data_IF_083252198053
#
_entry.id   IF_083252198053
#
_cell.length_a   1.000
_cell.length_b   1.000
_cell.length_c   1.000
_cell.angle_alpha   90.00
_cell.angle_beta   90.00
_cell.angle_gamma   90.00
#
_symmetry.space_group_name_H-M   'P 1'
#
loop_
_entity.id
_entity.type
_entity.pdbx_description
1 polymer ?
#
# COMPACT_ATOMS: atom_id res chain seq x y z
N UNK A 1 37.28 -10.98 -16.79
CA UNK A 1 36.46 -11.96 -15.85
C UNK A 1 36.19 -11.63 -14.51
N UNK A 2 35.55 -9.89 -15.28
CA UNK A 2 35.12 -9.00 -14.45
C UNK A 2 33.80 -8.89 -14.11
N UNK A 3 33.30 -8.68 -15.40
CA UNK A 3 31.85 -8.09 -15.44
C UNK A 3 30.80 -9.03 -14.89
N UNK A 4 30.62 -10.10 -14.68
CA UNK A 4 30.02 -11.16 -14.10
C UNK A 4 29.71 -11.04 -12.50
N UNK A 5 30.35 -10.44 -11.96
CA UNK A 5 30.29 -9.82 -10.78
C UNK A 5 29.58 -8.77 -9.95
N UNK A 6 29.53 -7.52 -11.13
CA UNK A 6 28.77 -6.35 -11.19
C UNK A 6 27.40 -6.76 -11.12
N UNK A 7 26.96 -7.53 -12.42
CA UNK A 7 25.58 -7.61 -12.72
C UNK A 7 24.88 -8.99 -11.51
N UNK A 8 25.49 -9.68 -10.84
CA UNK A 8 25.13 -10.40 -9.78
C UNK A 8 25.00 -9.57 -8.27
N UNK A 9 25.69 -8.46 -8.66
CA UNK A 9 25.84 -7.31 -7.40
C UNK A 9 24.26 -6.56 -7.13
N UNK A 10 24.70 -6.64 -8.43
CA UNK A 10 23.19 -5.40 -8.52
C UNK A 10 21.74 -6.07 -8.63
N UNK A 11 22.10 -7.29 -9.31
CA UNK A 11 20.54 -8.25 -8.65
C UNK A 11 20.13 -8.85 -7.31
N UNK A 12 21.15 -8.70 -6.63
CA UNK A 12 20.68 -9.53 -5.04
C UNK A 12 20.38 -7.81 -4.45
N UNK A 13 21.05 -6.35 -5.03
CA UNK A 13 20.49 -5.36 -4.10
C UNK A 13 18.96 -5.06 -4.16
N UNK A 14 18.81 -5.07 -6.17
CA UNK A 14 17.72 -5.16 -6.30
C UNK A 14 16.42 -5.95 -5.35
N UNK A 15 16.76 -7.25 -5.32
CA UNK A 15 16.08 -7.77 -4.42
C UNK A 15 15.59 -7.50 -3.04
N UNK A 16 16.83 -7.24 -2.61
CA UNK A 16 16.60 -6.48 -1.21
C UNK A 16 15.84 -4.90 -1.15
N UNK A 17 16.27 -4.55 -1.99
CA UNK A 17 15.38 -3.07 -2.37
C UNK A 17 14.08 -3.26 -2.62
N UNK A 18 13.48 -4.22 -3.31
CA UNK A 18 11.87 -5.08 -3.43
C UNK A 18 11.73 -5.05 -2.27
N UNK A 19 12.28 -5.91 -1.69
CA UNK A 19 11.71 -6.77 -0.40
C UNK A 19 11.61 -5.30 0.63
N UNK A 20 12.43 -4.21 1.04
CA UNK A 20 12.51 -3.29 1.60
C UNK A 20 10.67 -2.64 1.30
N UNK A 21 10.72 -2.22 -0.50
CA UNK A 21 9.50 -1.47 -0.74
C UNK A 21 8.59 -2.24 -0.38
N UNK A 22 8.68 -3.60 -0.17
CA UNK A 22 7.67 -4.67 0.24
C UNK A 22 7.00 -4.00 1.53
N UNK A 23 8.10 -4.00 2.46
CA UNK A 23 7.94 -3.67 3.86
C UNK A 23 7.39 -2.65 4.22
N UNK A 24 7.89 -1.78 3.31
CA UNK A 24 6.59 -0.27 3.37
C UNK A 24 5.38 -0.34 3.12
N UNK A 25 5.47 -0.95 1.89
CA UNK A 25 3.92 -1.21 1.47
C UNK A 25 3.06 -1.79 2.57
N UNK A 26 3.30 -2.78 3.28
CA UNK A 26 2.66 -3.54 4.24
C UNK A 26 2.22 -2.47 5.89
N UNK A 27 3.20 -1.54 6.09
CA UNK A 27 3.05 -0.39 6.87
C UNK A 27 2.31 0.67 6.15
N UNK A 28 2.17 0.58 5.56
CA UNK A 28 1.49 1.68 4.64
C UNK A 28 -0.14 1.26 4.59
N UNK A 29 -0.17 -0.09 4.50
CA UNK A 29 -1.64 -0.36 3.92
C UNK A 29 -2.08 -0.49 5.79
N UNK A 30 -1.48 -1.24 6.68
CA UNK A 30 -1.58 -1.17 7.97
C UNK A 30 -2.45 0.58 8.50
N UNK A 31 -1.67 1.38 8.34
CA UNK A 31 -1.87 2.76 8.62
C UNK A 31 -2.95 3.45 8.21
N UNK A 32 -3.10 3.22 6.63
CA UNK A 32 -4.02 3.64 5.82
C UNK A 32 -5.34 3.13 6.65
N UNK A 33 -5.39 1.89 6.80
CA UNK A 33 -6.84 0.61 7.46
C UNK A 33 -6.91 1.69 8.84
N UNK A 34 -6.11 2.05 9.52
CA UNK A 34 -6.54 2.50 10.79
C UNK A 34 -6.96 3.76 10.55
N UNK A 35 -6.32 4.62 9.65
CA UNK A 35 -7.13 5.43 9.23
C UNK A 35 -8.48 5.55 8.58
N UNK A 36 -8.50 4.62 7.72
CA UNK A 36 -10.00 4.13 7.16
C UNK A 36 -10.94 4.32 8.57
N UNK A 37 -10.86 3.64 9.12
CA UNK A 37 -11.83 3.17 10.65
C UNK A 37 -12.04 4.44 11.25
N UNK A 38 -11.54 5.21 11.71
CA UNK A 38 -11.31 6.31 12.31
C UNK A 38 -11.92 7.33 11.77
N UNK A 39 -11.48 7.69 10.47
CA UNK A 39 -12.49 8.63 9.81
C UNK A 39 -14.05 8.23 9.33
N UNK A 40 -13.82 6.91 8.87
CA UNK A 40 -15.29 6.61 8.73
C UNK A 40 -16.48 6.41 10.19
N UNK A 41 -15.49 6.55 11.03
CA UNK A 41 -16.27 6.42 12.44
C UNK A 41 -16.67 8.04 12.76
N UNK A 42 -15.92 8.87 12.35
CA UNK A 42 -16.22 10.20 12.50
C UNK A 42 -16.75 10.83 11.56
N UNK A 43 -16.99 10.13 10.34
CA UNK A 43 -18.05 10.79 9.43
C UNK A 43 -18.93 10.30 9.33
N UNK A 44 -19.14 8.82 10.50
CA UNK A 44 -20.76 8.90 10.63
C UNK A 44 -21.42 9.31 11.71
N UNK A 45 -20.82 9.94 12.76
CA UNK A 45 -20.88 10.72 13.27
C UNK A 45 -20.76 12.20 13.03
N UNK A 46 -20.34 12.94 12.60
CA UNK A 46 -20.57 14.04 12.33
C UNK A 46 -22.33 14.50 11.53
N UNK A 47 -22.57 13.13 10.39
CA UNK A 47 -23.32 13.26 10.10
C UNK A 47 -25.19 12.95 10.99
N UNK A 48 -24.82 12.10 11.80
CA UNK A 48 -25.78 11.94 12.69
C UNK A 48 -25.91 13.42 13.46
N UNK A 49 -25.14 14.44 13.87
CA UNK A 49 -24.61 15.42 14.77
C UNK A 49 -25.56 17.05 13.91
N UNK A 50 -25.82 16.65 12.44
CA UNK A 50 -26.29 17.18 10.96
C UNK A 50 -24.97 18.31 11.03
N UNK A 51 -23.93 18.30 10.85
CA UNK A 51 -22.65 18.56 10.32
C UNK A 51 -22.25 17.84 8.73
N UNK A 52 -23.01 18.58 8.06
CA UNK A 52 -22.28 18.45 6.92
C UNK A 52 -21.10 18.65 6.51
N UNK A 53 -20.82 19.54 6.91
CA UNK A 53 -19.04 20.27 6.40
C UNK A 53 -18.08 19.11 6.88
N UNK A 54 -18.00 18.88 8.24
CA UNK A 54 -17.43 18.10 8.54
C UNK A 54 -17.67 16.26 8.56
N UNK A 55 -18.75 15.99 8.10
CA UNK A 55 -19.13 14.66 7.28
C UNK A 55 -18.27 14.42 6.12
N UNK A 56 -18.42 15.67 5.61
CA UNK A 56 -18.24 15.64 3.25
C UNK A 56 -16.40 15.37 3.77
N UNK A 57 -15.79 16.48 4.80
CA UNK A 57 -14.39 16.40 4.92
C UNK A 57 -13.99 14.96 5.12
N UNK A 58 -14.42 14.34 6.19
CA UNK A 58 -13.86 13.36 6.95
C UNK A 58 -14.04 12.05 5.64
N UNK A 59 -15.24 11.99 5.02
CA UNK A 59 -15.73 11.16 3.94
C UNK A 59 -14.47 11.16 2.87
N UNK A 60 -13.64 12.67 2.66
CA UNK A 60 -12.47 12.67 1.34
C UNK A 60 -11.43 11.76 2.32
N UNK A 61 -11.18 11.96 3.85
CA UNK A 61 -10.24 11.40 4.39
C UNK A 61 -10.50 9.74 3.99
N UNK A 62 -11.24 9.34 4.29
CA UNK A 62 -12.03 8.08 3.88
C UNK A 62 -11.78 7.14 1.99
N UNK A 63 -12.43 8.22 1.66
CA UNK A 63 -11.49 7.74 0.19
C UNK A 63 -10.14 8.05 -0.22
N UNK A 64 -9.54 8.62 0.51
CA UNK A 64 -7.82 8.64 0.07
C UNK A 64 -7.49 7.62 0.89
N UNK A 65 -7.64 7.13 1.85
CA UNK A 65 -7.27 5.69 2.75
C UNK A 65 -7.61 4.67 1.91
N UNK A 66 -9.15 4.60 1.44
CA UNK A 66 -9.42 3.65 0.14
C UNK A 66 -8.00 3.57 -0.49
N UNK A 67 -7.91 5.03 -1.32
CA UNK A 67 -6.88 4.37 -2.76
C UNK A 67 -5.64 4.20 -2.27
N UNK A 68 -4.87 4.59 -1.49
CA UNK A 68 -3.83 4.09 -0.13
C UNK A 68 -3.74 2.32 -0.42
N UNK A 69 -4.83 2.33 0.51
CA UNK A 69 -4.87 0.71 0.63
C UNK A 69 -5.02 -0.21 -0.41
N UNK A 70 -6.40 0.03 -1.78
CA UNK A 70 -5.83 -0.34 -2.80
C UNK A 70 -5.06 -0.86 -4.31
N UNK A 71 -4.38 0.53 -4.00
CA UNK A 71 -2.85 0.74 -4.91
C UNK A 71 -1.86 -0.29 -3.72
N UNK A 72 -1.90 -0.24 -2.58
CA UNK A 72 -0.78 -1.55 -1.52
C UNK A 72 -1.25 -2.81 -2.40
N UNK A 73 -2.91 -3.07 -2.41
CA UNK A 73 -3.18 -4.29 -2.61
C UNK A 73 -3.22 -4.99 -3.86
N UNK A 74 -3.15 -3.89 -4.63
CA UNK A 74 -2.52 -4.15 -6.29
C UNK A 74 -1.28 -4.19 -6.23
N UNK A 75 -0.45 -3.63 -5.38
CA UNK A 75 0.70 -3.93 -5.84
C UNK A 75 1.71 -5.37 -5.26
N UNK A 76 0.95 -5.97 -3.73
CA UNK A 76 1.18 -6.79 -3.08
C UNK A 76 0.60 -7.81 -4.68
N UNK A 77 -0.58 -7.84 -5.26
CA UNK A 77 -0.96 -8.85 -6.21
C UNK A 77 -0.09 -8.85 -7.27
N UNK A 78 0.19 -7.91 -7.96
CA UNK A 78 0.91 -8.10 -9.13
C UNK A 78 2.26 -8.66 -8.68
N UNK A 79 3.17 -7.94 -7.38
CA UNK A 79 4.05 -8.88 -6.96
C UNK A 79 4.16 -10.71 -6.76
N UNK A 80 3.06 -11.31 -6.58
CA UNK A 80 2.77 -12.45 -5.86
C UNK A 80 2.39 -13.05 -7.47
N UNK A 81 1.59 -12.87 -8.16
CA UNK A 81 2.03 -13.46 -9.79
C UNK A 81 3.30 -13.52 -10.47
N UNK A 82 3.59 -12.16 -10.02
CA UNK A 82 4.71 -12.15 -11.42
C UNK A 82 6.19 -13.10 -10.69
N UNK A 83 6.00 -13.15 -9.60
CA UNK A 83 6.43 -14.22 -8.64
C UNK A 83 6.28 -15.74 -9.32
N UNK A 84 5.22 -16.14 -9.04
CA UNK A 84 5.01 -17.18 -9.61
C UNK A 84 4.79 -17.52 -10.84
N UNK A 85 4.90 -16.49 -12.17
CA UNK A 85 5.09 -17.16 -13.43
C UNK A 85 7.09 -17.21 -13.70
N UNK A 86 8.21 -16.27 -12.78
CA UNK A 86 9.29 -16.68 -13.13
C UNK A 86 9.44 -18.39 -12.77
N UNK A 87 8.90 -18.83 -11.70
CA UNK A 87 9.35 -20.38 -10.68
C UNK A 87 8.72 -21.58 -11.41
N UNK A 88 7.52 -21.17 -12.92
CA UNK A 88 7.35 -21.89 -13.56
C UNK A 88 7.96 -22.08 -14.81
N UNK A 89 9.42 -21.38 -15.27
CA UNK A 89 10.50 -21.85 -16.29
C UNK A 89 11.66 -22.52 -16.09
#
# INVERSE_FOLDING_TARGET
>A
MVETSMAGLDRNTKERLMFFIDLMMFFIVAISMFFLVLNAYNAGRFFGIGSMGCAQQSLFYVAGSVVFVAVSMTWIFIRFFKKRTIIRR
#
